data_IF_274003404990
#
_entry.id   IF_274003404990
#
_cell.length_a   1.000
_cell.length_b   1.000
_cell.length_c   1.000
_cell.angle_alpha   90.00
_cell.angle_beta   90.00
_cell.angle_gamma   90.00
#
_symmetry.space_group_name_H-M   'P 1'
#
loop_
_entity.id
_entity.type
_entity.pdbx_description
1 polymer ?
#
# COMPACT_ATOMS: atom_id res chain seq x y z
N UNK A 1 -0.39 -0.85 -14.39
CA UNK A 1 0.65 -0.22 -14.45
C UNK A 1 1.95 -0.85 -14.65
N UNK A 2 2.75 -0.88 -15.80
CA UNK A 2 3.66 -2.03 -15.70
C UNK A 2 5.07 -1.15 -15.58
N UNK A 3 5.14 0.23 -15.40
CA UNK A 3 6.25 0.74 -14.54
C UNK A 3 5.96 0.83 -13.26
N UNK A 4 4.93 0.93 -12.68
CA UNK A 4 5.05 0.78 -11.03
C UNK A 4 5.26 -0.78 -10.58
N UNK A 5 4.65 -1.42 -11.28
CA UNK A 5 5.13 -2.73 -11.22
C UNK A 5 6.88 -3.33 -10.98
N UNK A 6 7.55 -2.31 -12.17
CA UNK A 6 8.92 -2.84 -12.35
C UNK A 6 9.22 -1.73 -10.70
N UNK A 7 9.09 -1.06 -11.06
CA UNK A 7 9.73 -0.25 -9.36
C UNK A 7 9.41 -1.06 -8.35
N UNK A 8 8.38 -0.94 -8.13
CA UNK A 8 7.93 -2.17 -6.99
C UNK A 8 8.84 -3.70 -6.78
N UNK A 9 9.09 -4.53 -7.97
CA UNK A 9 9.82 -5.68 -8.36
C UNK A 9 11.32 -5.37 -8.24
N UNK A 10 11.67 -4.12 -8.75
CA UNK A 10 13.16 -3.95 -8.47
C UNK A 10 13.46 -3.18 -7.04
N UNK A 11 12.33 -2.83 -6.40
CA UNK A 11 12.95 -2.58 -4.92
C UNK A 11 12.25 -3.93 -4.01
N UNK A 12 12.10 -5.05 -4.32
CA UNK A 12 11.72 -6.08 -3.80
C UNK A 12 13.07 -6.94 -4.16
N UNK A 13 14.02 -6.81 -5.20
CA UNK A 13 14.83 -7.41 -5.65
C UNK A 13 16.00 -7.16 -4.61
N UNK A 14 16.02 -5.91 -4.11
CA UNK A 14 16.96 -5.02 -3.56
C UNK A 14 16.65 -5.55 -2.34
N UNK A 15 16.22 -5.91 -1.98
CA UNK A 15 15.14 -6.00 -0.08
C UNK A 15 14.33 -5.02 0.51
N UNK A 16 14.14 -3.91 -0.47
CA UNK A 16 14.08 -2.47 0.42
C UNK A 16 12.08 -2.74 0.59
N UNK A 17 11.54 -3.95 -0.08
CA UNK A 17 10.48 -3.98 -0.07
C UNK A 17 10.14 -5.43 0.28
N UNK A 18 9.13 -6.00 1.26
CA UNK A 18 8.76 -7.26 1.45
C UNK A 18 7.54 -7.00 1.53
N UNK A 19 6.92 -8.07 0.60
CA UNK A 19 5.49 -8.45 0.74
C UNK A 19 5.22 -9.67 1.54
N UNK A 20 3.44 -9.40 1.27
CA UNK A 20 2.54 -10.03 2.15
C UNK A 20 2.65 -11.49 1.78
N UNK A 21 3.47 -12.64 2.76
CA UNK A 21 3.66 -13.70 1.95
C UNK A 21 2.37 -14.41 2.60
N UNK A 22 1.85 -15.59 1.56
CA UNK A 22 0.51 -16.46 1.98
C UNK A 22 1.36 -18.08 1.42
N UNK A 23 1.56 -18.37 3.07
CA UNK A 23 2.17 -19.34 3.22
C UNK A 23 0.88 -20.80 3.11
N UNK A 24 0.42 -21.53 2.71
CA UNK A 24 -0.26 -22.59 2.14
C UNK A 24 0.42 -24.21 2.24
N UNK A 25 -0.13 -24.69 2.65
CA UNK A 25 0.40 -26.13 3.17
C UNK A 25 0.74 -26.97 2.12
N UNK A 26 0.03 -26.68 1.35
CA UNK A 26 0.36 -27.54 0.05
C UNK A 26 1.52 -26.68 -1.29
N UNK A 27 1.71 -25.52 -1.18
CA UNK A 27 2.15 -24.82 -2.33
C UNK A 27 3.39 -24.25 -1.95
N UNK A 28 3.94 -23.74 -2.23
CA UNK A 28 5.41 -22.53 -2.10
C UNK A 28 4.28 -21.53 -1.94
N UNK A 29 5.09 -20.86 -0.67
CA UNK A 29 4.61 -19.56 -0.38
C UNK A 29 4.58 -18.47 -1.56
N UNK A 30 3.86 -17.77 -1.41
CA UNK A 30 3.30 -17.06 -2.56
C UNK A 30 3.37 -15.64 -1.98
N UNK A 31 4.47 -14.64 -2.13
CA UNK A 31 4.55 -13.08 -1.85
C UNK A 31 3.66 -12.26 -2.54
N UNK A 32 2.94 -11.77 -1.98
CA UNK A 32 2.00 -10.40 -2.93
C UNK A 32 2.32 -9.30 -2.46
N UNK A 33 2.96 -8.55 -3.28
CA UNK A 33 3.05 -7.06 -2.34
C UNK A 33 2.01 -5.94 -3.21
N UNK A 34 1.47 -6.34 -4.30
CA UNK A 34 0.64 -5.07 -4.78
C UNK A 34 -0.37 -6.12 -5.39
N UNK A 35 -1.66 -5.19 -5.79
CA UNK A 35 -3.05 -6.08 -6.49
C UNK A 35 -3.26 -4.28 -7.02
N UNK A 36 -3.35 -4.48 -8.28
CA UNK A 36 -3.93 -3.02 -9.80
C UNK A 36 -5.23 -3.59 -10.05
N UNK A 37 -6.09 -2.41 -10.04
CA UNK A 37 -7.57 -2.87 -10.00
C UNK A 37 -7.87 -1.07 -10.92
N UNK A 38 -8.31 -1.23 -12.09
CA UNK A 38 -8.59 0.32 -12.93
C UNK A 38 -7.23 1.16 -12.42
N UNK A 39 -7.91 1.74 -11.56
CA UNK A 39 -7.73 3.17 -11.11
C UNK A 39 -6.87 3.27 -9.69
N UNK A 40 -7.54 2.19 -9.33
CA UNK A 40 -6.91 1.58 -7.63
C UNK A 40 -5.74 0.79 -7.31
N UNK A 41 -4.49 1.27 -6.73
CA UNK A 41 -3.83 0.34 -6.42
C UNK A 41 -4.19 -0.01 -4.71
N UNK A 42 -3.95 -1.23 -4.95
CA UNK A 42 -3.68 -1.64 -3.24
C UNK A 42 -2.07 -2.22 -3.10
N UNK A 43 -1.52 -2.27 -1.85
CA UNK A 43 -0.07 -2.07 -1.94
C UNK A 43 0.37 -3.04 -0.46
N UNK A 44 0.69 -3.79 -0.19
CA UNK A 44 0.51 -5.18 0.78
C UNK A 44 2.03 -4.99 1.11
N UNK A 45 3.00 -4.65 2.52
CA UNK A 45 3.80 -4.89 2.94
C UNK A 45 3.77 -4.67 4.61
N UNK A 46 4.70 -4.90 5.16
CA UNK A 46 5.14 -5.11 6.68
C UNK A 46 4.99 -3.72 7.07
N UNK A 47 4.25 -3.57 8.56
CA UNK A 47 4.17 -2.46 8.97
C UNK A 47 5.60 -1.56 9.73
N UNK A 48 6.37 -1.48 9.08
CA UNK A 48 7.53 -1.27 9.04
C UNK A 48 7.73 0.14 8.82
N UNK A 49 8.41 0.99 9.74
CA UNK A 49 8.79 3.01 9.14
C UNK A 49 9.41 2.56 8.05
N UNK A 50 10.59 1.55 7.65
CA UNK A 50 11.89 2.03 6.54
C UNK A 50 10.96 1.29 5.48
N UNK A 51 10.03 0.44 5.21
CA UNK A 51 9.39 0.06 4.40
C UNK A 51 8.65 0.98 3.69
N UNK A 52 7.51 1.74 4.51
CA UNK A 52 6.98 2.68 4.23
C UNK A 52 7.61 4.04 3.55
N UNK A 53 8.94 4.67 4.30
CA UNK A 53 9.87 5.33 3.76
C UNK A 53 9.57 5.30 2.18
N UNK A 54 10.18 4.09 1.85
CA UNK A 54 10.64 3.61 0.71
C UNK A 54 9.50 3.51 -0.08
N UNK A 55 8.06 2.80 -0.04
CA UNK A 55 7.35 2.97 -0.65
C UNK A 55 6.97 4.58 -1.06
N UNK A 56 6.65 5.43 0.28
CA UNK A 56 6.27 6.48 -0.40
C UNK A 56 7.29 7.39 -1.28
N UNK A 57 8.59 6.94 -1.38
CA UNK A 57 9.83 7.46 -2.25
C UNK A 57 9.15 7.35 -3.64
N UNK A 58 9.34 5.66 -3.95
CA UNK A 58 8.71 5.02 -4.62
C UNK A 58 7.47 5.70 -5.77
N UNK A 59 6.60 6.04 -4.56
CA UNK A 59 4.52 6.59 -4.91
C UNK A 59 5.32 7.82 -5.47
N UNK A 60 5.90 8.92 -4.85
CA UNK A 60 6.34 9.84 -5.15
C UNK A 60 7.37 9.97 -6.41
N UNK A 61 8.38 8.99 -6.88
CA UNK A 61 8.83 9.11 -8.05
C UNK A 61 8.17 8.58 -9.29
N UNK A 62 7.35 7.69 -8.88
CA UNK A 62 5.98 7.40 -9.99
C UNK A 62 5.48 8.38 -10.24
N UNK A 63 4.83 9.05 -9.52
CA UNK A 63 3.86 10.73 -9.63
C UNK A 63 4.62 11.46 -10.78
N UNK A 64 6.29 11.59 -10.11
CA UNK A 64 7.02 12.47 -11.21
C UNK A 64 6.71 12.10 -12.91
N UNK A 65 7.65 10.59 -13.00
CA UNK A 65 7.84 9.51 -14.15
C UNK A 65 6.36 9.37 -14.79
N UNK A 66 5.29 9.34 -14.71
CA UNK A 66 4.13 9.00 -15.23
C UNK A 66 3.52 10.32 -15.58
N UNK A 67 3.59 11.24 -14.84
CA UNK A 67 2.51 12.81 -15.03
C UNK A 67 1.29 12.33 -14.30
N UNK A 68 0.81 10.85 -13.94
CA UNK A 68 0.04 10.93 -13.07
C UNK A 68 -0.17 11.21 -11.77
N UNK A 69 -1.02 12.12 -10.95
CA UNK A 69 -1.08 12.73 -9.49
C UNK A 69 -1.74 11.35 -8.46
N UNK A 70 -0.89 10.98 -7.51
CA UNK A 70 -1.62 10.55 -6.25
C UNK A 70 -2.16 10.84 -5.34
N UNK A 71 -3.61 10.76 -5.46
CA UNK A 71 -4.60 11.10 -4.53
C UNK A 71 -4.35 10.32 -2.90
N UNK A 72 -3.70 11.12 -2.10
CA UNK A 72 -2.69 11.22 -0.76
C UNK A 72 -4.27 10.92 -0.05
N UNK A 73 -5.16 11.99 0.29
CA UNK A 73 -6.60 12.52 0.68
C UNK A 73 -7.28 10.89 0.61
N UNK A 74 -7.32 10.14 -0.76
CA UNK A 74 -8.26 9.36 -0.69
C UNK A 74 -7.72 7.70 -0.16
N UNK A 75 -6.11 7.51 -0.02
CA UNK A 75 -5.44 6.76 0.22
C UNK A 75 -5.66 6.27 2.03
N UNK A 76 -5.70 5.31 2.08
CA UNK A 76 -5.96 4.93 3.82
C UNK A 76 -4.71 3.52 4.09
N UNK A 77 -4.76 3.50 5.29
CA UNK A 77 -3.63 3.07 5.96
C UNK A 77 -4.54 1.61 6.69
N UNK A 78 -4.20 0.36 6.28
CA UNK A 78 -4.73 -0.31 7.40
C UNK A 78 -4.16 -1.45 7.70
N UNK A 79 -4.32 -1.81 8.85
CA UNK A 79 -3.45 -2.91 10.30
C UNK A 79 -3.93 -4.03 9.37
N UNK A 80 -3.03 -4.88 9.55
CA UNK A 80 -3.57 -6.56 9.37
C UNK A 80 -3.21 -7.05 10.46
N UNK A 81 -4.01 -7.78 11.57
CA UNK A 81 -3.42 -8.07 12.81
C UNK A 81 -3.05 -7.00 13.63
N UNK A 82 -2.18 -7.04 14.80
CA UNK A 82 -1.66 -6.24 15.98
C UNK A 82 -0.50 -5.73 15.09
N UNK A 83 -0.15 -4.37 15.06
CA UNK A 83 0.54 -3.40 14.38
C UNK A 83 0.56 -2.48 15.65
N UNK A 84 1.56 -2.07 16.30
CA UNK A 84 1.67 -1.31 17.32
C UNK A 84 2.40 0.29 16.62
N UNK A 85 2.03 1.03 17.23
CA UNK A 85 2.33 2.45 16.62
C UNK A 85 1.80 3.05 15.31
N UNK A 86 0.93 2.76 15.07
CA UNK A 86 -0.11 2.81 13.04
C UNK A 86 -0.05 4.66 13.39
N UNK A 87 0.44 5.56 14.61
CA UNK A 87 0.52 6.73 14.52
C UNK A 87 1.62 7.37 14.04
N UNK A 88 2.14 6.72 14.46
CA UNK A 88 3.93 7.16 13.27
C UNK A 88 3.86 6.69 12.34
N UNK A 89 3.38 5.65 11.53
CA UNK A 89 3.30 5.10 10.30
C UNK A 89 2.48 6.30 9.33
N UNK A 90 1.20 6.54 9.68
CA UNK A 90 0.75 7.71 9.12
C UNK A 90 1.14 9.01 8.98
N UNK A 91 2.07 9.47 9.21
CA UNK A 91 3.02 10.57 9.62
C UNK A 91 3.87 10.30 8.61
N UNK A 92 4.77 9.00 8.43
CA UNK A 92 5.35 8.84 7.17
C UNK A 92 4.73 9.24 5.58
N UNK A 93 3.30 8.11 5.82
CA UNK A 93 2.65 8.20 4.31
C UNK A 93 1.77 10.00 4.31
N UNK A 94 1.98 10.76 5.28
CA UNK A 94 0.87 12.09 5.41
C UNK A 94 -0.43 11.74 5.13
N UNK A 95 -1.43 10.84 5.68
CA UNK A 95 -2.99 10.38 5.14
C UNK A 95 -3.37 11.24 6.36
N UNK A 96 -4.20 11.76 5.97
CA UNK A 96 -5.21 12.10 6.66
C UNK A 96 -6.32 11.72 7.64
N UNK A 97 -6.38 10.15 7.85
CA UNK A 97 -7.41 9.81 8.53
C UNK A 97 -7.09 8.11 8.91
N UNK A 98 -6.74 7.75 9.89
CA UNK A 98 -6.13 6.37 10.36
C UNK A 98 -7.89 5.71 10.41
N UNK A 99 -8.39 4.69 10.13
CA UNK A 99 -9.60 4.22 10.12
C UNK A 99 -9.15 2.89 11.10
N UNK A 100 -9.06 3.92 12.58
CA UNK A 100 -8.78 2.59 13.94
C UNK A 100 -10.08 2.42 13.92
N UNK A 101 -10.16 1.30 14.36
CA UNK A 101 -11.18 0.09 14.64
C UNK A 101 -11.98 -0.54 13.28
N UNK A 102 -11.64 -1.84 13.65
CA UNK A 102 -12.38 -3.22 12.68
C UNK A 102 -12.05 -3.97 11.36
N UNK A 103 -10.94 -4.36 11.42
CA UNK A 103 -10.72 -5.27 9.86
C UNK A 103 -10.32 -6.48 10.39
N UNK A 104 -9.79 -6.58 11.65
CA UNK A 104 -9.05 -7.60 12.07
C UNK A 104 -10.65 -8.94 12.44
N UNK A 105 -11.26 -8.69 12.70
CA UNK A 105 -13.01 -9.32 12.89
C UNK A 105 -13.48 -9.89 11.85
N UNK A 106 -13.68 -8.76 10.52
CA UNK A 106 -14.65 -9.38 9.40
C UNK A 106 -13.88 -10.22 8.65
N UNK A 107 -12.43 -10.83 8.79
CA UNK A 107 -12.24 -11.90 8.21
C UNK A 107 -12.46 -12.87 8.48
N UNK A 108 -13.13 -13.49 9.43
CA UNK A 108 -13.08 -14.55 10.24
C UNK A 108 -11.60 -15.29 11.09
N UNK A 109 -11.74 -16.52 11.40
CA UNK A 109 -10.65 -17.15 12.01
C UNK A 109 -9.60 -17.43 11.36
N UNK A 110 -9.30 -17.23 9.70
CA UNK A 110 -8.74 -18.02 9.50
C UNK A 110 -7.32 -17.36 8.94
N UNK A 111 -7.54 -15.95 10.08
CA UNK A 111 -5.80 -15.41 9.59
C UNK A 111 -5.14 -15.77 10.65
N UNK A 112 -4.85 -17.06 11.29
CA UNK A 112 -3.80 -17.80 11.68
C UNK A 112 -2.51 -17.80 11.39
N UNK A 113 -2.46 -17.80 10.11
CA UNK A 113 -1.23 -18.13 9.33
C UNK A 113 -0.72 -16.66 9.04
N UNK A 114 -1.36 -15.54 8.57
CA UNK A 114 -0.88 -14.09 8.44
C UNK A 114 -0.02 -13.31 9.32
N UNK A 115 0.94 -13.20 9.19
CA UNK A 115 2.46 -12.83 9.72
C UNK A 115 1.45 -11.41 10.62
N UNK A 116 2.35 -11.42 11.56
CA UNK A 116 1.67 -9.88 12.41
C UNK A 116 2.20 -8.93 11.80
N UNK A 117 1.80 -7.63 11.50
CA UNK A 117 2.22 -6.36 11.50
C UNK A 117 2.01 -6.71 9.75
N UNK A 118 0.84 -6.64 9.41
CA UNK A 118 0.96 -6.23 7.81
C UNK A 118 0.30 -5.36 7.77
N UNK A 119 -0.01 -4.22 6.45
CA UNK A 119 -0.15 -2.98 6.40
C UNK A 119 -0.45 -2.92 4.57
N UNK A 120 -2.00 -2.26 4.68
CA UNK A 120 -2.35 -2.17 3.49
C UNK A 120 -2.49 -0.60 2.76
N UNK A 121 -2.10 -0.05 1.64
CA UNK A 121 -2.39 1.33 1.36
C UNK A 121 -3.14 1.28 0.41
N UNK A 122 -4.63 1.37 0.83
CA UNK A 122 -5.99 1.44 0.09
C UNK A 122 -6.45 2.46 -0.84
N UNK A 123 -6.81 2.52 -2.05
CA UNK A 123 -7.60 3.71 -2.65
C UNK A 123 -5.91 4.95 -3.36
N UNK A 124 -5.07 4.41 -3.52
CA UNK A 124 -4.34 5.10 -3.93
C UNK A 124 -5.13 5.54 -5.82
N UNK A 125 -6.03 6.30 -5.70
CA UNK A 125 -6.47 6.89 -7.23
C UNK A 125 -5.41 7.71 -7.69
N UNK A 126 -5.46 7.59 -9.30
CA UNK A 126 -5.34 8.25 -9.98
C UNK A 126 -6.03 9.38 -10.18
N UNK A 127 -5.39 10.41 -10.00
CA UNK A 127 -6.18 12.19 -10.51
C UNK A 127 -6.08 11.83 -12.23
N UNK A 128 -6.91 11.50 -12.98
CA UNK A 128 -7.06 12.40 -14.13
C UNK A 128 -7.23 13.93 -14.34
N UNK A 129 -6.98 14.42 -14.61
CA UNK A 129 -6.90 16.04 -15.10
C UNK A 129 -7.92 15.87 -15.72
N UNK A 130 -9.47 15.75 -15.14
CA UNK A 130 -10.62 15.73 -15.62
C UNK A 130 -10.50 17.82 -14.93
N UNK A 131 -10.73 18.71 -16.11
CA UNK A 131 -10.36 19.77 -16.37
C UNK A 131 -11.66 20.88 -15.37
N UNK A 132 -10.96 21.78 -14.97
CA UNK A 132 -12.03 22.87 -14.72
C UNK A 132 -11.30 24.28 -15.85
N UNK A 133 -11.46 24.18 -16.59
CA UNK A 133 -12.12 25.29 -17.56
C UNK A 133 -12.90 26.37 -16.54
N UNK A 134 -12.43 27.14 -15.40
CA UNK A 134 -13.32 28.52 -15.02
C UNK A 134 -12.68 29.54 -15.73
N UNK A 135 -12.63 29.88 -16.95
CA UNK A 135 -12.44 31.58 -17.57
C UNK A 135 -13.43 32.49 -16.38
N UNK A 136 -12.63 33.15 -15.67
CA UNK A 136 -13.20 34.33 -15.59
C UNK A 136 -12.17 35.29 -16.09
#
# INVERSE_FOLDING_TARGET
MEGLNNMINSTKVRGWLRGFEVSRPEVDNVEITHLQYADDTLILYDADEGQLKMLRVILVLFEGFSGLRINWRKSHLYPINEVHNMEALNVVLKLEHCLHHILGCLWGPNLSHMKSGTMWLRNVKRSSEDGNHNIF
#
